data_IF_297532435157
#
_entry.id   IF_297532435157
#
_cell.length_a   1.000
_cell.length_b   1.000
_cell.length_c   1.000
_cell.angle_alpha   90.00
_cell.angle_beta   90.00
_cell.angle_gamma   90.00
#
_symmetry.space_group_name_H-M   'P 1'
#
loop_
_entity.id
_entity.type
_entity.pdbx_description
1 polymer ?
#
# COMPACT_ATOMS: atom_id res chain seq x y z
N UNK A 1 -17.10 -18.56 -0.49
CA UNK A 1 -16.06 -18.13 0.77
C UNK A 1 -14.78 -19.32 -0.41
N UNK A 2 -14.07 -18.31 -1.54
CA UNK A 2 -12.47 -18.97 -1.51
C UNK A 2 -11.63 -18.26 -0.58
N UNK A 3 -11.73 -18.67 0.55
CA UNK A 3 -10.26 -18.70 1.46
C UNK A 3 -9.61 -19.05 0.27
N UNK A 4 -8.33 -18.19 -0.11
CA UNK A 4 -7.21 -18.98 -1.35
C UNK A 4 -6.84 -20.02 -0.03
N UNK A 5 -6.66 -21.20 -1.03
CA UNK A 5 -6.60 -22.16 -0.01
C UNK A 5 -4.92 -22.94 0.40
N UNK A 6 -4.29 -21.65 0.37
CA UNK A 6 -2.88 -21.02 0.78
C UNK A 6 -2.51 -19.65 0.45
N UNK A 7 -2.37 -18.84 1.62
CA UNK A 7 -2.38 -17.55 1.21
C UNK A 7 -0.77 -17.43 1.18
N UNK A 8 -0.07 -16.40 0.62
CA UNK A 8 1.36 -16.50 0.06
C UNK A 8 1.69 -15.48 1.15
N UNK A 9 1.12 -14.56 1.77
CA UNK A 9 1.42 -14.11 3.27
C UNK A 9 -0.07 -14.00 4.03
N UNK A 10 0.64 -14.53 5.55
CA UNK A 10 -0.08 -14.92 6.27
C UNK A 10 0.03 -13.93 7.82
N UNK A 11 -0.74 -13.27 8.39
CA UNK A 11 -0.33 -12.46 9.30
C UNK A 11 -1.35 -12.42 10.36
N UNK A 12 -0.98 -12.84 11.70
CA UNK A 12 -1.78 -12.99 12.79
C UNK A 12 -1.48 -12.49 14.32
N UNK A 13 -2.10 -11.69 14.63
CA UNK A 13 -1.68 -10.91 15.87
C UNK A 13 -0.69 -9.99 15.81
N UNK A 14 -0.18 -9.36 14.95
CA UNK A 14 0.87 -8.65 14.63
C UNK A 14 1.25 -7.39 15.41
N UNK A 15 2.05 -7.15 16.36
CA UNK A 15 2.28 -6.01 17.25
C UNK A 15 2.90 -5.51 17.51
N UNK A 16 3.47 -4.28 16.90
CA UNK A 16 4.97 -3.22 17.35
C UNK A 16 4.59 -1.85 18.29
N UNK A 17 4.83 -2.12 19.34
CA UNK A 17 4.99 -0.95 20.18
C UNK A 17 6.37 -0.85 20.55
N UNK A 18 6.30 0.98 20.06
CA UNK A 18 7.59 1.74 20.62
C UNK A 18 7.89 2.38 21.75
N UNK A 19 8.42 1.76 22.60
CA UNK A 19 8.71 2.20 24.18
C UNK A 19 9.47 3.60 23.96
N UNK A 20 8.71 4.85 24.85
CA UNK A 20 9.17 6.37 24.51
C UNK A 20 9.53 6.41 26.10
N UNK A 21 10.54 6.57 25.52
CA UNK A 21 11.38 7.66 27.07
C UNK A 21 11.40 6.92 27.92
N UNK A 22 12.10 6.38 28.63
CA UNK A 22 12.12 6.05 29.77
C UNK A 22 13.44 6.90 30.61
N UNK A 23 13.21 7.99 31.69
CA UNK A 23 14.28 8.06 32.44
C UNK A 23 14.87 7.02 33.24
N UNK A 24 16.09 6.61 33.36
CA UNK A 24 17.05 5.61 33.90
C UNK A 24 15.91 5.83 35.99
N UNK A 25 15.65 6.51 36.31
CA UNK A 25 15.39 6.48 37.43
C UNK A 25 13.49 7.20 37.64
N UNK A 26 13.05 6.49 37.91
CA UNK A 26 11.46 6.13 38.33
C UNK A 26 10.52 5.29 37.47
N UNK A 27 9.72 4.37 38.31
CA UNK A 27 8.41 3.54 37.93
C UNK A 27 7.57 4.27 37.31
N UNK A 28 7.43 5.06 36.50
CA UNK A 28 6.04 5.60 36.02
C UNK A 28 5.30 5.26 34.37
N UNK A 29 5.00 3.96 34.77
CA UNK A 29 4.48 3.17 33.41
C UNK A 29 4.79 3.85 32.44
N UNK A 30 5.71 2.63 31.40
CA UNK A 30 6.08 2.98 30.23
C UNK A 30 5.38 3.27 28.94
N UNK A 31 5.25 4.34 28.67
CA UNK A 31 4.09 4.69 27.31
C UNK A 31 4.74 4.39 26.69
N UNK A 32 4.60 3.62 25.31
CA UNK A 32 4.97 3.26 24.00
C UNK A 32 3.74 3.27 23.21
N UNK A 33 4.19 3.86 22.24
CA UNK A 33 3.85 4.51 20.75
C UNK A 33 3.21 2.69 19.99
N UNK A 34 1.80 2.45 20.07
CA UNK A 34 1.25 1.02 19.70
C UNK A 34 0.94 1.70 17.96
N UNK A 35 2.47 1.28 17.30
CA UNK A 35 2.23 1.83 16.07
C UNK A 35 1.59 0.56 14.92
N UNK A 36 1.67 -0.52 16.09
CA UNK A 36 0.87 -1.68 15.12
C UNK A 36 0.31 -2.54 16.53
N UNK A 37 -1.03 -2.82 16.46
CA UNK A 37 -1.44 -3.50 18.14
C UNK A 37 -2.83 -4.47 17.31
N UNK A 38 -2.41 -5.82 17.38
CA UNK A 38 -3.04 -6.99 16.55
C UNK A 38 -3.50 -6.90 15.34
N UNK A 39 -2.72 -6.98 14.34
CA UNK A 39 -3.01 -7.04 12.81
C UNK A 39 -3.19 -8.04 12.22
N UNK A 40 -3.92 -8.68 11.56
CA UNK A 40 -4.46 -9.58 11.16
C UNK A 40 -4.79 -9.64 9.33
N UNK A 41 -3.84 -10.13 8.72
CA UNK A 41 -4.13 -9.96 7.44
C UNK A 41 -3.37 -11.28 6.65
N UNK A 42 -4.33 -11.56 5.84
CA UNK A 42 -3.98 -12.68 4.46
C UNK A 42 -4.05 -11.99 3.36
N UNK A 43 -2.93 -12.77 2.49
CA UNK A 43 -2.63 -12.06 1.04
C UNK A 43 -2.51 -13.24 0.50
N UNK A 44 -3.51 -13.59 -0.63
CA UNK A 44 -3.29 -14.44 -1.82
C UNK A 44 -2.24 -14.40 -2.87
N UNK A 45 -1.37 -15.72 -3.68
CA UNK A 45 -0.31 -15.06 -4.77
C UNK A 45 -0.94 -14.59 -5.42
N UNK A 46 -0.45 -13.79 -6.26
CA UNK A 46 -1.13 -13.05 -7.45
C UNK A 46 -1.96 -12.11 -6.96
N UNK A 47 -2.43 -11.63 -5.97
CA UNK A 47 -3.22 -10.73 -5.65
C UNK A 47 -2.59 -9.39 -4.86
N UNK A 48 -3.02 -8.20 -5.20
CA UNK A 48 -2.76 -6.94 -4.64
C UNK A 48 -3.42 -6.08 -3.39
N UNK A 49 -2.74 -6.13 -2.39
CA UNK A 49 -3.50 -5.55 -1.20
C UNK A 49 -3.29 -4.39 -1.01
N UNK A 50 -4.66 -3.47 -1.19
CA UNK A 50 -4.05 -1.99 -0.41
C UNK A 50 -4.25 -2.06 0.54
N UNK A 51 -2.96 -1.29 1.48
CA UNK A 51 -3.19 -0.47 2.89
C UNK A 51 -3.66 0.79 2.99
N UNK A 52 -4.66 1.29 3.41
CA UNK A 52 -5.13 3.27 3.45
C UNK A 52 -4.86 3.10 4.92
N UNK A 53 -5.30 4.58 4.99
CA UNK A 53 -5.63 5.20 6.37
C UNK A 53 -4.55 7.00 6.32
N UNK A 54 -5.17 7.61 7.71
CA UNK A 54 -4.44 8.52 8.10
C UNK A 54 -2.77 8.51 7.89
N UNK A 55 -2.20 9.53 7.84
CA UNK A 55 -0.24 9.69 8.39
C UNK A 55 -0.44 9.19 9.58
N UNK A 56 0.83 8.41 9.76
CA UNK A 56 1.02 8.21 11.13
C UNK A 56 0.45 6.88 11.72
N UNK A 57 -1.18 6.16 11.14
CA UNK A 57 -1.38 4.99 11.90
C UNK A 57 -1.38 4.38 11.60
N UNK A 58 0.26 3.81 11.42
CA UNK A 58 1.06 2.34 11.08
C UNK A 58 1.41 1.65 10.07
N UNK A 59 0.77 2.43 9.17
CA UNK A 59 1.35 1.47 7.81
C UNK A 59 2.41 0.84 6.78
N UNK A 60 3.84 2.47 7.73
CA UNK A 60 4.83 1.89 6.62
C UNK A 60 5.53 1.00 7.93
N UNK A 61 5.29 1.03 9.58
CA UNK A 61 5.68 0.17 10.48
C UNK A 61 5.10 -1.07 10.03
N UNK A 62 3.42 -1.03 9.57
CA UNK A 62 3.05 -2.87 9.27
C UNK A 62 4.16 -3.69 7.78
N UNK A 63 4.20 -2.64 6.48
CA UNK A 63 4.75 -2.88 5.90
C UNK A 63 6.80 -3.70 6.27
N UNK A 64 7.10 -2.60 6.84
CA UNK A 64 8.60 -3.30 7.50
C UNK A 64 8.45 -4.32 8.41
N UNK A 65 7.59 -4.35 8.91
CA UNK A 65 7.59 -5.65 10.14
C UNK A 65 6.92 -7.01 9.31
N UNK A 66 6.16 -6.79 8.07
CA UNK A 66 5.99 -7.79 7.13
C UNK A 66 7.41 -8.70 6.29
N UNK A 67 8.65 -7.51 6.17
CA UNK A 67 9.77 -8.01 5.63
C UNK A 67 10.58 -8.29 7.61
N UNK A 68 10.32 -7.95 8.08
CA UNK A 68 11.21 -8.05 9.49
C UNK A 68 12.12 -7.83 9.48
N UNK A 69 12.05 -6.17 8.84
CA UNK A 69 13.11 -5.23 8.71
C UNK A 69 13.30 -4.36 10.29
N UNK A 70 12.06 -4.73 10.94
CA UNK A 70 11.65 -3.97 12.36
C UNK A 70 10.99 -5.62 12.90
N UNK A 71 11.72 -5.67 14.09
CA UNK A 71 11.23 -6.66 14.91
C UNK A 71 10.19 -6.24 15.71
N UNK A 72 8.83 -7.01 15.48
CA UNK A 72 7.40 -7.27 15.79
C UNK A 72 7.89 -7.21 18.07
N UNK A 73 7.10 -7.14 18.25
CA UNK A 73 6.76 -6.87 19.88
C UNK A 73 5.97 -8.49 20.05
N UNK A 74 5.24 -8.81 19.11
CA UNK A 74 3.88 -10.04 19.31
C UNK A 74 4.01 -10.41 17.76
N UNK A 75 3.08 -11.73 17.94
CA UNK A 75 2.63 -12.32 16.84
C UNK A 75 3.37 -13.01 15.50
N UNK A 76 2.63 -13.63 14.92
CA UNK A 76 3.07 -14.35 13.84
C UNK A 76 3.04 -13.82 12.14
N UNK A 77 4.21 -13.84 11.49
CA UNK A 77 4.05 -13.41 10.13
C UNK A 77 4.39 -14.82 9.48
N UNK A 78 3.98 -15.54 8.23
CA UNK A 78 4.06 -16.60 7.65
C UNK A 78 3.93 -16.02 5.96
N UNK A 79 5.32 -16.20 5.78
CA UNK A 79 5.93 -16.22 4.12
C UNK A 79 5.49 -17.62 3.38
N UNK A 80 5.09 -17.66 2.36
CA UNK A 80 5.04 -19.28 1.60
C UNK A 80 5.10 -20.72 2.90
N UNK A 81 4.43 -20.24 3.50
CA UNK A 81 3.97 -21.24 5.10
C UNK A 81 5.22 -21.18 6.04
N UNK A 82 6.56 -20.63 5.79
CA UNK A 82 6.96 -20.61 6.75
C UNK A 82 6.89 -19.27 7.52
N UNK A 83 7.31 -19.73 8.76
CA UNK A 83 7.14 -18.25 9.78
C UNK A 83 8.46 -17.57 9.82
N UNK A 84 8.56 -16.50 9.35
CA UNK A 84 9.84 -15.50 8.99
C UNK A 84 10.08 -15.14 10.42
N UNK A 85 9.64 -14.83 11.59
CA UNK A 85 9.93 -14.64 12.69
C UNK A 85 11.15 -15.46 13.37
N UNK A 86 10.47 -16.75 13.71
CA UNK A 86 11.15 -18.00 13.91
C UNK A 86 12.78 -18.23 13.10
N UNK A 87 12.88 -17.33 12.21
CA UNK A 87 14.41 -17.87 11.19
C UNK A 87 15.66 -17.23 11.80
N UNK A 88 16.74 -17.89 11.64
CA UNK A 88 17.61 -17.51 11.90
C UNK A 88 17.57 -16.22 10.49
N UNK A 89 19.66 -15.49 10.59
CA UNK A 89 19.79 -14.40 9.58
C UNK A 89 20.07 -14.95 8.23
N UNK A 90 20.41 -16.15 8.02
CA UNK A 90 20.95 -17.18 7.10
C UNK A 90 19.59 -17.26 6.38
N UNK A 91 18.51 -17.90 7.01
CA UNK A 91 17.32 -18.12 6.50
C UNK A 91 16.39 -17.03 5.82
N UNK A 92 16.78 -16.34 6.77
CA UNK A 92 15.62 -14.70 6.82
C UNK A 92 16.07 -14.18 5.47
N UNK A 93 17.31 -14.13 5.25
CA UNK A 93 18.31 -13.28 3.84
C UNK A 93 18.03 -13.87 2.35
N UNK A 94 17.62 -15.41 2.95
CA UNK A 94 17.34 -16.04 1.47
C UNK A 94 15.54 -15.92 1.39
N UNK A 95 14.97 -15.57 2.56
CA UNK A 95 12.93 -15.48 1.87
C UNK A 95 13.45 -14.17 1.39
N UNK A 96 13.95 -13.11 2.61
CA UNK A 96 14.01 -11.70 1.58
C UNK A 96 14.60 -11.29 0.17
N UNK A 97 15.34 -12.30 0.00
CA UNK A 97 15.19 -12.09 -2.00
C UNK A 97 14.25 -11.99 -2.33
N UNK A 98 13.17 -12.81 -1.61
CA UNK A 98 11.19 -13.28 -2.56
C UNK A 98 10.58 -12.51 -2.10
N UNK A 99 10.86 -11.28 -0.87
CA UNK A 99 10.42 -10.87 -0.18
C UNK A 99 10.99 -8.57 -0.65
N UNK A 100 10.45 -8.00 -1.33
CA UNK A 100 11.10 -6.54 -1.47
C UNK A 100 10.29 -5.28 -1.22
N UNK A 101 11.10 -4.42 -1.05
CA UNK A 101 10.64 -3.13 -1.15
C UNK A 101 11.09 -2.10 -1.67
N UNK A 102 10.14 -1.51 -2.22
CA UNK A 102 9.92 -0.02 -2.91
C UNK A 102 9.34 1.18 -2.13
N UNK A 103 10.41 1.76 -1.36
CA UNK A 103 10.29 3.18 -0.57
C UNK A 103 9.84 3.92 -0.91
N UNK A 104 8.81 4.68 -0.49
CA UNK A 104 8.38 6.27 -0.25
C UNK A 104 8.87 7.14 -1.03
N UNK A 105 10.21 7.68 -0.76
CA UNK A 105 12.03 8.34 -1.24
C UNK A 105 12.61 7.72 -2.21
N UNK A 106 12.15 7.83 -3.52
CA UNK A 106 13.32 7.23 -4.32
C UNK A 106 14.64 8.00 -4.76
N UNK A 107 14.82 8.68 -3.95
CA UNK A 107 16.22 10.00 -3.54
C UNK A 107 17.18 8.91 -2.27
N UNK A 108 16.51 8.53 -1.38
CA UNK A 108 17.33 7.73 -0.57
C UNK A 108 17.37 6.62 -0.70
N UNK A 109 16.61 6.29 -1.73
CA UNK A 109 16.55 4.93 -1.75
C UNK A 109 18.10 4.43 -2.51
N UNK A 110 18.16 5.25 -3.09
CA UNK A 110 19.55 4.55 -4.58
C UNK A 110 20.64 5.80 -3.67
N UNK A 111 22.10 5.28 -4.07
CA UNK A 111 23.40 5.54 -3.87
C UNK A 111 23.75 6.89 -4.60
N UNK A 112 23.90 7.90 -4.50
CA UNK A 112 24.02 8.72 -5.48
C UNK A 112 25.54 8.65 -6.09
N UNK A 113 26.29 7.94 -5.15
CA UNK A 113 27.58 7.92 -5.78
C UNK A 113 28.01 6.42 -7.16
N UNK A 114 26.82 5.88 -6.98
CA UNK A 114 26.70 4.84 -8.02
C UNK A 114 26.17 5.09 -8.76
N UNK A 115 26.40 4.39 -10.23
CA UNK A 115 25.65 4.45 -11.31
C UNK A 115 24.36 3.89 -11.17
N UNK A 116 23.65 3.63 -12.03
CA UNK A 116 22.07 3.00 -12.15
C UNK A 116 22.49 1.61 -12.45
N UNK A 117 23.14 1.47 -13.45
CA UNK A 117 23.92 -0.15 -13.89
C UNK A 117 24.69 -1.00 -12.76
N UNK A 118 25.73 0.10 -11.87
CA UNK A 118 25.82 -0.83 -10.20
C UNK A 118 24.82 -0.95 -9.28
N UNK A 119 23.97 0.14 -9.28
CA UNK A 119 22.89 -0.16 -8.48
C UNK A 119 22.10 -1.54 -8.23
N UNK A 120 21.42 -1.71 -9.84
CA UNK A 120 20.91 -2.68 -10.25
C UNK A 120 22.10 -4.28 -10.46
N UNK A 121 23.33 -3.99 -10.25
CA UNK A 121 23.94 -5.36 -10.68
C UNK A 121 24.41 -5.87 -9.24
N UNK A 122 24.39 -4.71 -8.24
CA UNK A 122 24.76 -5.27 -6.80
C UNK A 122 23.90 -6.26 -6.32
N UNK A 123 22.46 -6.18 -6.33
CA UNK A 123 21.30 -7.59 -5.98
C UNK A 123 21.93 -8.90 -6.98
N UNK A 124 21.77 -8.46 -7.61
CA UNK A 124 22.14 -9.66 -8.83
C UNK A 124 23.43 -10.96 -8.52
N UNK A 125 24.11 -9.61 -7.97
CA UNK A 125 25.54 -10.22 -7.75
C UNK A 125 25.57 -10.77 -6.32
N UNK A 126 24.98 -10.17 -5.09
CA UNK A 126 24.89 -10.90 -3.82
C UNK A 126 23.92 -11.94 -3.21
N UNK A 127 23.02 -12.06 -4.87
CA UNK A 127 22.08 -13.06 -4.59
C UNK A 127 22.71 -14.32 -5.58
N UNK A 128 23.37 -13.96 -6.44
CA UNK A 128 23.48 -15.00 -7.36
C UNK A 128 23.01 -15.19 -8.60
N UNK A 129 22.37 -14.17 -8.60
CA UNK A 129 20.96 -14.55 -9.76
C UNK A 129 21.74 -14.96 -10.94
N UNK A 130 22.20 -14.19 -11.64
CA UNK A 130 22.92 -14.40 -12.71
C UNK A 130 24.37 -14.65 -12.63
N UNK A 131 25.04 -15.67 -13.82
CA UNK A 131 26.57 -15.45 -14.09
C UNK A 131 26.93 -13.97 -14.45
N UNK A 132 28.14 -14.14 -13.90
CA UNK A 132 29.22 -12.49 -13.68
C UNK A 132 28.67 -11.69 -14.85
N UNK A 133 29.09 -13.00 -16.08
CA UNK A 133 29.22 -12.32 -17.56
C UNK A 133 28.04 -12.08 -18.48
N UNK A 134 26.58 -12.18 -17.13
CA UNK A 134 25.49 -11.98 -17.67
C UNK A 134 24.99 -10.56 -17.44
N UNK A 135 24.99 -10.48 -16.45
CA UNK A 135 24.80 -8.93 -15.40
C UNK A 135 24.64 -8.20 -16.36
N UNK A 136 25.61 -7.55 -16.95
CA UNK A 136 24.97 -6.60 -18.15
C UNK A 136 24.13 -6.78 -18.94
N UNK A 137 23.78 -7.79 -19.53
CA UNK A 137 22.34 -7.89 -20.19
C UNK A 137 21.10 -8.02 -19.23
N UNK A 138 21.46 -8.40 -18.19
CA UNK A 138 20.13 -8.81 -17.37
C UNK A 138 19.68 -7.36 -16.79
N UNK A 139 20.57 -6.37 -16.51
CA UNK A 139 20.51 -4.71 -16.31
C UNK A 139 19.98 -4.32 -17.78
N UNK A 140 20.05 -4.58 -18.67
CA UNK A 140 19.41 -3.91 -19.65
C UNK A 140 17.99 -4.32 -19.25
N UNK A 141 17.67 -5.87 -19.78
CA UNK A 141 16.52 -6.20 -19.50
C UNK A 141 15.87 -5.49 -18.08
N UNK A 142 16.26 -6.04 -17.10
CA UNK A 142 15.82 -4.61 -15.92
C UNK A 142 15.32 -3.32 -16.26
N UNK A 143 16.22 -2.36 -16.81
CA UNK A 143 15.90 -1.25 -17.51
C UNK A 143 14.73 -0.98 -17.98
N UNK A 144 14.45 -2.25 -18.98
CA UNK A 144 13.81 -2.14 -20.43
C UNK A 144 12.37 -2.41 -20.39
N UNK A 145 12.24 -3.54 -18.66
CA UNK A 145 11.06 -4.29 -18.20
C UNK A 145 10.27 -2.80 -17.12
N UNK A 146 10.87 -1.58 -16.78
CA UNK A 146 10.46 -0.50 -16.43
C UNK A 146 10.20 0.62 -17.36
N UNK A 147 10.77 0.40 -18.70
CA UNK A 147 10.53 1.73 -19.44
C UNK A 147 11.46 2.48 -19.68
N UNK A 148 12.79 1.95 -19.07
CA UNK A 148 13.80 3.43 -19.28
C UNK A 148 15.35 2.28 -20.27
N UNK A 149 15.55 3.02 -20.96
CA UNK A 149 16.15 2.73 -22.06
C UNK A 149 18.25 1.69 -21.37
N UNK A 150 18.52 1.08 -22.18
CA UNK A 150 19.56 0.50 -21.57
C UNK A 150 20.78 1.09 -21.02
N UNK A 151 21.17 2.12 -21.98
CA UNK A 151 22.27 2.88 -21.78
C UNK A 151 22.05 4.05 -20.74
N UNK A 152 21.06 4.04 -20.14
CA UNK A 152 21.06 4.98 -18.60
C UNK A 152 21.97 3.89 -17.56
N UNK A 153 21.89 2.72 -17.58
CA UNK A 153 22.93 1.84 -16.54
C UNK A 153 23.90 2.89 -16.68
N UNK A 154 24.91 3.96 -17.32
CA UNK A 154 26.09 4.32 -17.49
C UNK A 154 25.92 5.94 -16.34
N UNK A 155 24.04 6.35 -16.25
CA UNK A 155 24.14 7.61 -15.66
C UNK A 155 24.28 7.31 -14.07
N UNK A 156 23.74 8.57 -13.46
CA UNK A 156 24.20 8.42 -11.92
C UNK A 156 22.93 8.97 -11.77
N UNK A 157 21.99 8.64 -10.51
CA UNK A 157 20.72 8.60 -9.64
C UNK A 157 20.26 10.59 -10.24
N UNK A 158 21.34 11.28 -9.56
CA UNK A 158 20.43 13.03 -10.36
C UNK A 158 20.87 13.30 -11.00
N UNK A 159 20.75 12.35 -12.49
CA UNK A 159 20.37 12.92 -13.87
C UNK A 159 19.33 12.19 -14.07
N UNK A 160 18.41 11.78 -13.09
CA UNK A 160 16.83 11.02 -13.43
C UNK A 160 15.84 12.31 -12.61
N UNK A 161 14.70 11.94 -13.83
CA UNK A 161 13.44 12.65 -12.97
C UNK A 161 13.08 11.66 -11.63
N UNK A 162 12.16 12.07 -10.94
CA UNK A 162 11.49 11.48 -9.78
C UNK A 162 10.77 10.10 -10.58
N UNK A 163 10.17 9.77 -11.22
CA UNK A 163 9.38 9.21 -11.74
C UNK A 163 10.19 7.95 -12.45
N UNK A 164 11.48 8.88 -13.25
CA UNK A 164 12.48 7.67 -13.58
C UNK A 164 13.49 6.69 -12.47
N UNK A 165 13.70 7.24 -11.14
CA UNK A 165 13.95 7.25 -10.47
C UNK A 165 13.24 6.00 -9.55
N UNK A 166 11.81 6.13 -9.65
CA UNK A 166 10.99 5.52 -9.12
C UNK A 166 11.51 4.13 -9.94
N UNK A 167 10.92 4.63 -11.09
CA UNK A 167 11.01 3.58 -12.23
C UNK A 167 12.65 2.43 -11.58
N UNK A 168 13.78 2.99 -11.33
CA UNK A 168 15.21 2.10 -11.00
C UNK A 168 14.86 1.75 -9.72
N UNK A 169 14.03 2.23 -8.76
CA UNK A 169 13.84 1.53 -7.33
C UNK A 169 12.91 0.06 -7.71
N UNK A 170 12.01 -0.02 -8.78
CA UNK A 170 11.54 -0.68 -8.90
C UNK A 170 11.81 -1.55 -9.68
N UNK A 171 12.64 -1.44 -10.85
CA UNK A 171 14.03 -2.17 -11.19
C UNK A 171 15.06 -2.98 -10.64
N UNK A 172 15.16 -2.29 -8.97
CA UNK A 172 16.23 -3.05 -8.37
C UNK A 172 15.87 -3.90 -7.52
N UNK A 173 14.05 -3.87 -7.08
CA UNK A 173 13.39 -4.83 -6.48
C UNK A 173 13.15 -6.09 -7.67
N UNK A 174 12.84 -5.84 -8.63
CA UNK A 174 13.01 -7.04 -9.56
C UNK A 174 13.79 -7.43 -9.71
N UNK A 175 15.30 -7.10 -9.53
CA UNK A 175 16.31 -7.36 -9.92
C UNK A 175 16.32 -9.16 -9.29
N UNK A 176 16.14 -9.17 -8.35
CA UNK A 176 16.13 -10.27 -7.37
C UNK A 176 15.18 -11.77 -7.44
N UNK A 177 14.02 -11.02 -8.65
CA UNK A 177 12.98 -12.19 -9.03
C UNK A 177 12.08 -12.60 -7.82
N UNK A 178 11.50 -11.24 -6.93
CA UNK A 178 10.65 -11.69 -6.12
C UNK A 178 9.41 -12.58 -6.18
N UNK A 179 8.53 -12.90 -5.22
CA UNK A 179 7.09 -13.24 -5.09
C UNK A 179 6.66 -12.17 -4.27
N UNK A 180 6.96 -11.28 -4.23
CA UNK A 180 6.23 -10.30 -3.27
C UNK A 180 6.82 -8.77 -3.17
N UNK A 181 6.40 -7.88 -3.57
CA UNK A 181 7.03 -6.62 -3.56
C UNK A 181 5.82 -5.51 -2.52
N UNK A 182 6.68 -5.23 -1.86
CA UNK A 182 5.86 -4.19 -0.65
C UNK A 182 6.29 -2.36 -1.14
N UNK A 183 5.44 -2.03 -1.80
CA UNK A 183 5.29 -0.50 -2.19
C UNK A 183 5.10 0.12 -0.94
N UNK A 184 5.55 1.07 -0.15
CA UNK A 184 5.91 2.04 1.05
C UNK A 184 5.43 3.83 0.43
N UNK A 185 4.13 3.66 0.30
CA UNK A 185 3.47 5.07 -0.47
C UNK A 185 4.75 5.45 -1.78
N UNK A 186 4.33 4.10 -2.50
CA UNK A 186 5.41 4.12 -3.94
C UNK A 186 5.12 5.75 -5.57
N UNK A 187 4.11 6.30 -4.78
CA UNK A 187 3.52 7.13 -5.62
C UNK A 187 3.78 8.67 -5.20
N UNK A 188 3.73 8.88 -3.92
CA UNK A 188 3.40 9.68 -2.85
C UNK A 188 4.27 11.57 -3.35
N UNK A 189 5.60 10.94 -3.80
CA UNK A 189 6.01 12.18 -4.23
C UNK A 189 6.66 12.71 -5.76
N UNK A 190 5.50 12.02 -6.41
CA UNK A 190 5.44 12.28 -7.85
C UNK A 190 3.88 13.01 -8.05
N UNK A 191 4.21 13.55 -9.29
CA UNK A 191 2.97 14.53 -10.20
C UNK A 191 1.74 13.32 -10.72
N UNK A 192 0.98 13.37 -10.84
CA UNK A 192 -0.45 12.96 -11.02
C UNK A 192 -0.60 12.32 -11.79
N UNK A 193 0.50 12.83 -12.94
CA UNK A 193 0.33 12.14 -14.12
C UNK A 193 1.47 10.62 -14.41
N UNK A 194 2.87 11.05 -13.83
CA UNK A 194 3.72 9.98 -13.34
C UNK A 194 3.08 9.06 -12.15
N UNK A 195 2.35 9.47 -11.50
CA UNK A 195 1.33 8.35 -10.41
C UNK A 195 1.28 7.27 -11.71
N UNK A 196 0.10 8.10 -12.33
CA UNK A 196 -0.72 7.41 -12.88
C UNK A 196 0.21 6.07 -13.76
N UNK A 197 1.05 6.46 -14.21
CA UNK A 197 1.91 5.49 -14.93
C UNK A 197 2.51 4.77 -14.11
N UNK A 198 3.23 4.99 -13.41
CA UNK A 198 4.03 3.85 -12.49
C UNK A 198 2.70 2.55 -11.92
N UNK A 199 1.94 3.15 -11.41
CA UNK A 199 0.29 2.51 -11.03
C UNK A 199 0.56 1.26 -12.40
N UNK A 200 0.24 2.17 -13.29
CA UNK A 200 0.15 0.90 -14.71
C UNK A 200 1.23 -0.12 -14.95
N UNK A 201 2.59 0.73 -14.34
CA UNK A 201 3.68 -0.32 -14.77
C UNK A 201 4.22 -1.30 -13.93
N UNK A 202 3.25 -0.84 -12.54
CA UNK A 202 3.33 -1.89 -10.95
C UNK A 202 1.97 -2.74 -11.94
N UNK A 203 0.43 -2.78 -12.21
CA UNK A 203 -0.06 -3.57 -12.66
C UNK A 203 0.73 -4.49 -13.87
N UNK A 204 1.45 -3.91 -14.69
CA UNK A 204 1.83 -4.80 -16.13
C UNK A 204 2.68 -6.00 -15.28
N UNK A 205 3.75 -5.54 -14.66
CA UNK A 205 4.93 -5.94 -14.11
C UNK A 205 3.83 -7.37 -13.21
N UNK A 206 3.01 -7.22 -12.42
CA UNK A 206 2.42 -7.68 -11.76
C UNK A 206 1.40 -8.89 -12.46
N UNK A 207 1.41 -8.44 -13.95
CA UNK A 207 0.56 -9.56 -14.24
C UNK A 207 1.49 -10.28 -15.03
N UNK A 208 2.58 -9.77 -15.61
CA UNK A 208 3.47 -10.54 -16.59
C UNK A 208 4.34 -11.83 -15.94
N UNK A 209 4.67 -11.20 -14.49
CA UNK A 209 5.60 -12.00 -13.63
C UNK A 209 4.67 -12.42 -12.12
N UNK A 210 3.18 -12.45 -12.04
CA UNK A 210 3.04 -13.16 -11.40
C UNK A 210 2.87 -12.76 -10.17
N UNK A 211 3.40 -11.33 -9.78
CA UNK A 211 3.72 -10.74 -8.59
C UNK A 211 2.56 -10.76 -7.72
N UNK A 212 2.99 -10.96 -6.51
CA UNK A 212 1.67 -10.52 -4.86
C UNK A 212 2.56 -9.36 -4.82
N UNK A 213 1.26 -7.89 -4.73
CA UNK A 213 1.46 -6.63 -4.15
C UNK A 213 1.12 -6.28 -3.08
N UNK A 214 1.53 -5.84 -2.06
CA UNK A 214 1.01 -4.75 -0.63
C UNK A 214 1.22 -3.57 -1.18
N UNK A 215 0.60 -2.73 -1.75
CA UNK A 215 0.65 -1.01 -1.77
C UNK A 215 0.15 -0.42 -0.66
N UNK A 216 0.87 0.37 0.18
CA UNK A 216 0.50 1.07 1.35
C UNK A 216 0.79 2.75 0.57
N UNK A 217 -0.55 3.41 0.66
CA UNK A 217 -0.96 4.70 0.24
C UNK A 217 -1.45 5.45 1.14
N UNK A 218 -2.01 6.85 1.35
CA UNK A 218 -2.53 7.65 1.89
C UNK A 218 -4.11 7.77 0.47
N UNK A 219 -3.36 8.02 -0.58
CA UNK A 219 -4.65 8.24 -1.36
C UNK A 219 -5.04 7.15 -1.96
N UNK A 220 -6.98 7.30 -1.43
CA UNK A 220 -7.67 6.01 -2.10
C UNK A 220 -7.51 5.44 -3.39
N UNK A 221 -8.00 7.16 -4.44
CA UNK A 221 -7.88 6.57 -5.93
C UNK A 221 -6.99 5.95 -6.53
N UNK A 222 -5.37 6.45 -5.73
CA UNK A 222 -4.75 5.05 -5.83
C UNK A 222 -4.82 3.48 -5.87
N UNK A 223 -5.58 3.73 -4.44
CA UNK A 223 -5.89 1.63 -4.24
C UNK A 223 -7.09 1.34 -4.97
N UNK A 224 -7.48 2.10 -5.37
CA UNK A 224 -9.02 1.92 -5.75
C UNK A 224 -8.19 0.95 -7.19
N UNK A 225 -7.69 1.98 -8.02
CA UNK A 225 -7.11 1.42 -9.28
C UNK A 225 -6.18 0.31 -9.11
N UNK A 226 -5.28 -0.19 -8.21
CA UNK A 226 -4.54 -1.04 -8.05
C UNK A 226 -5.10 -2.18 -7.56
N UNK A 227 -5.47 -2.54 -6.51
CA UNK A 227 -5.86 -3.59 -5.25
C UNK A 227 -7.14 -3.94 -5.69
N UNK A 228 -7.02 -5.46 -5.32
CA UNK A 228 -8.02 -6.31 -5.62
C UNK A 228 -8.55 -6.30 -4.02
N UNK A 229 -8.04 -5.87 -3.19
CA UNK A 229 -8.72 -5.97 -1.46
C UNK A 229 -7.96 -4.90 -1.24
N UNK A 230 -8.31 -4.29 -0.25
CA UNK A 230 -8.40 -3.25 0.62
C UNK A 230 -8.38 -3.20 2.32
N UNK A 231 -7.37 -3.10 2.90
CA UNK A 231 -7.55 -2.93 4.51
C UNK A 231 -7.20 -1.59 5.06
N UNK A 232 -8.06 -1.20 5.52
CA UNK A 232 -8.37 0.71 6.28
C UNK A 232 -7.53 0.47 7.41
N UNK A 233 -6.56 1.11 7.73
CA UNK A 233 -5.96 1.20 8.91
C UNK A 233 -6.53 2.42 9.58
N UNK A 234 -6.47 2.42 10.85
CA UNK A 234 -6.36 3.10 12.08
C UNK A 234 -5.90 2.93 13.35
N UNK A 235 -4.92 3.90 13.67
CA UNK A 235 -4.50 4.05 14.88
C UNK A 235 -4.10 2.68 15.59
N UNK A 236 -3.11 2.00 14.05
CA UNK A 236 -2.26 0.81 14.26
C UNK A 236 -3.21 -0.71 13.95
N UNK A 237 -4.89 -0.23 14.03
CA UNK A 237 -5.40 -1.29 14.01
C UNK A 237 -6.26 -1.54 12.26
N UNK A 238 -6.53 -2.75 11.96
CA UNK A 238 -7.44 -2.84 10.73
C UNK A 238 -8.68 -3.04 11.18
N UNK A 239 -9.33 -1.69 10.77
CA UNK A 239 -10.72 -1.45 11.31
C UNK A 239 -12.00 -1.79 9.92
N UNK A 240 -11.62 -1.97 8.71
CA UNK A 240 -11.99 -2.40 7.74
C UNK A 240 -11.14 -3.47 6.34
N UNK A 241 -12.05 -4.40 5.99
CA UNK A 241 -10.95 -5.17 5.17
C UNK A 241 -11.84 -5.93 4.21
N UNK A 242 -11.52 -5.57 2.85
CA UNK A 242 -13.00 -5.89 2.06
C UNK A 242 -12.32 -6.10 0.44
N UNK A 243 -12.80 -6.65 -0.77
CA UNK A 243 -12.62 -6.84 -2.09
C UNK A 243 -12.78 -4.77 -2.34
N UNK A 244 -12.03 -4.76 -3.06
CA UNK A 244 -12.01 -3.03 -3.24
C UNK A 244 -13.41 -2.67 -4.07
N UNK A 245 -13.83 -2.93 -4.60
CA UNK A 245 -15.67 -2.61 -5.94
C UNK A 245 -16.15 -2.90 -4.02
N UNK A 246 -16.16 -3.54 -3.43
CA UNK A 246 -17.04 -3.44 -1.99
C UNK A 246 -16.96 -2.73 -1.60
N UNK A 247 -15.73 -2.42 -1.10
CA UNK A 247 -15.11 -0.98 -0.05
C UNK A 247 -15.28 0.18 -0.44
N UNK A 248 -15.90 0.37 -2.09
CA UNK A 248 -16.03 1.40 -2.60
C UNK A 248 -17.13 1.88 -2.70
N UNK A 249 -17.96 0.85 -2.69
CA UNK A 249 -19.30 0.64 -3.02
C UNK A 249 -20.38 0.97 -1.76
N UNK A 250 -19.85 0.35 -1.18
CA UNK A 250 -20.61 0.16 0.86
C UNK A 250 -19.51 0.36 1.40
N UNK A 251 -19.28 0.68 1.99
CA UNK A 251 -18.25 1.25 3.23
C UNK A 251 -19.00 0.67 4.46
N UNK A 252 -18.52 0.17 5.15
CA UNK A 252 -19.38 -0.14 6.58
C UNK A 252 -18.74 0.64 7.10
N UNK A 253 -17.28 0.27 8.03
CA UNK A 253 -17.09 1.71 9.18
C UNK A 253 -17.28 2.92 9.02
N UNK A 254 -17.39 3.93 10.21
CA UNK A 254 -17.88 5.09 9.68
C UNK A 254 -16.42 5.78 9.39
N UNK A 255 -15.25 5.49 9.79
CA UNK A 255 -14.04 5.94 9.63
C UNK A 255 -13.99 5.78 7.86
N UNK A 256 -14.11 4.71 6.90
CA UNK A 256 -13.76 4.10 6.03
C UNK A 256 -14.99 5.55 4.94
N UNK A 257 -15.98 5.13 5.52
CA UNK A 257 -17.29 6.20 4.79
C UNK A 257 -16.78 7.64 4.68
N UNK A 258 -15.97 8.19 5.91
CA UNK A 258 -15.45 9.75 6.10
C UNK A 258 -14.13 9.65 5.22
N UNK A 259 -13.51 8.57 4.73
CA UNK A 259 -12.50 8.88 4.09
C UNK A 259 -12.30 8.97 3.06
N UNK A 260 -13.93 7.82 2.43
CA UNK A 260 -14.13 8.27 0.89
C UNK A 260 -14.79 9.23 0.75
N UNK A 261 -15.81 10.04 1.47
CA UNK A 261 -16.54 11.27 1.30
C UNK A 261 -15.41 12.25 0.84
N UNK A 262 -14.00 12.35 1.82
CA UNK A 262 -13.06 13.11 1.66
C UNK A 262 -12.01 13.42 -0.08
N UNK A 263 -12.65 12.05 -0.90
CA UNK A 263 -12.12 12.35 -2.17
C UNK A 263 -12.93 13.55 -3.12
N UNK A 264 -12.03 14.23 -3.81
CA UNK A 264 -12.53 15.13 -4.34
C UNK A 264 -13.35 14.84 -5.38
N UNK A 265 -14.91 14.70 -6.00
CA UNK A 265 -15.54 14.93 -7.59
C UNK A 265 -15.38 15.63 -8.40
N UNK A 266 -15.10 15.20 -9.04
CA UNK A 266 -15.41 16.33 -10.56
C UNK A 266 -16.93 16.69 -10.75
N UNK A 267 -18.15 16.55 -9.53
CA UNK A 267 -18.83 16.84 -9.82
C UNK A 267 -19.42 18.50 -9.06
N UNK A 268 -19.28 19.60 -8.94
CA UNK A 268 -19.73 20.29 -8.48
C UNK A 268 -21.52 20.61 -7.29
N UNK A 269 -22.12 19.22 -8.22
CA UNK A 269 -23.35 19.29 -7.37
C UNK A 269 -23.14 18.71 -5.98
N UNK A 270 -22.57 18.18 -5.43
CA UNK A 270 -22.14 17.11 -4.70
C UNK A 270 -20.92 17.57 -3.60
N UNK A 271 -21.09 18.71 -3.63
CA UNK A 271 -19.94 19.28 -2.80
C UNK A 271 -20.13 19.83 -1.29
N UNK A 272 -21.74 19.16 -0.50
CA UNK A 272 -22.15 19.50 0.54
C UNK A 272 -22.43 18.46 0.95
N UNK A 273 -22.00 16.98 0.69
CA UNK A 273 -22.33 16.30 1.60
C UNK A 273 -20.95 15.34 1.88
N UNK A 274 -19.90 15.99 2.33
CA UNK A 274 -18.61 15.17 2.69
C UNK A 274 -19.14 15.21 4.14
N UNK A 275 -18.66 13.85 4.67
CA UNK A 275 -18.87 13.35 5.99
C UNK A 275 -17.10 14.31 6.44
N UNK A 276 -17.40 15.49 7.36
CA UNK A 276 -16.38 16.11 7.55
C UNK A 276 -16.10 15.17 9.00
N UNK A 277 -14.89 14.65 9.17
CA UNK A 277 -13.99 14.05 10.27
C UNK A 277 -13.65 15.22 11.40
N UNK A 278 -14.52 14.98 12.30
CA UNK A 278 -14.73 16.04 13.15
C UNK A 278 -13.29 15.74 14.41
N UNK A 279 -12.49 16.60 14.87
CA UNK A 279 -11.93 16.62 15.71
C UNK A 279 -10.10 16.21 15.13
N UNK A 280 -9.24 16.14 16.39
CA UNK A 280 -7.67 15.44 16.08
C UNK A 280 -7.48 13.89 16.24
N UNK A 281 -6.32 13.55 15.15
CA UNK A 281 -6.18 12.32 15.28
C UNK A 281 -5.34 12.15 16.90
N UNK A 282 -6.09 11.19 17.67
CA UNK A 282 -5.34 10.97 18.54
C UNK A 282 -4.61 10.53 18.78
N UNK A 283 -3.67 10.61 20.14
CA UNK A 283 -2.07 9.45 20.04
C UNK A 283 -2.25 8.43 19.65
N UNK A 284 -1.15 7.68 19.55
CA UNK A 284 -1.41 6.28 19.34
C UNK A 284 -0.20 6.19 20.60
N UNK A 285 0.44 6.97 21.25
CA UNK A 285 1.04 6.83 23.09
C UNK A 285 -0.17 6.81 23.68
N UNK A 286 -1.27 7.32 23.87
CA UNK A 286 -2.54 6.47 24.37
C UNK A 286 -3.76 6.68 23.30
N UNK A 287 -3.87 5.73 22.82
CA UNK A 287 -4.93 5.53 21.99
C UNK A 287 -6.49 5.51 23.59
N UNK A 288 -7.47 5.71 22.38
CA UNK A 288 -9.06 6.24 23.14
C UNK A 288 -8.60 4.66 23.66
N UNK A 289 -9.29 4.12 24.84
CA UNK A 289 -10.23 2.87 25.03
C UNK A 289 -11.18 2.28 24.67
N UNK A 290 -11.73 1.16 24.19
CA UNK A 290 -12.59 0.42 23.31
C UNK A 290 -12.44 0.73 21.57
N UNK A 291 -13.46 1.17 21.20
CA UNK A 291 -13.28 1.63 19.45
C UNK A 291 -12.66 2.50 19.59
N UNK A 292 -11.58 2.62 18.95
CA UNK A 292 -10.30 3.79 18.79
C UNK A 292 -10.82 4.90 17.94
N UNK A 293 -11.71 4.52 17.04
CA UNK A 293 -12.21 5.78 16.69
C UNK A 293 -13.51 6.43 17.27
N UNK A 294 -14.25 5.86 18.44
CA UNK A 294 -15.29 6.37 19.45
C UNK A 294 -15.30 8.27 19.11
N UNK A 295 -14.28 8.60 19.73
CA UNK A 295 -13.68 10.29 19.92
C UNK A 295 -14.28 10.83 18.57
N UNK A 296 -14.48 10.36 17.12
CA UNK A 296 -14.72 10.92 15.92
C UNK A 296 -15.56 10.58 15.71
N UNK A 297 -16.45 9.52 15.70
CA UNK A 297 -17.27 8.69 15.44
C UNK A 297 -18.66 9.62 15.64
N UNK A 298 -19.35 9.98 14.51
CA UNK A 298 -20.95 10.66 14.31
C UNK A 298 -21.63 9.47 15.17
N UNK A 299 -21.39 8.05 15.01
CA UNK A 299 -22.61 7.06 15.11
C UNK A 299 -22.05 6.47 16.50
N UNK A 300 -21.23 7.18 17.70
CA UNK A 300 -21.11 6.28 18.55
C UNK A 300 -21.34 5.91 19.79
N UNK A 301 -21.74 5.62 20.05
CA UNK A 301 -22.91 4.90 21.76
C UNK A 301 -22.01 4.42 23.00
N UNK A 302 -22.46 4.49 24.09
CA UNK A 302 -21.16 4.31 25.28
C UNK A 302 -20.45 2.91 25.33
N UNK A 303 -20.72 1.94 24.59
CA UNK A 303 -20.26 0.66 24.32
C UNK A 303 -19.13 0.94 23.41
N UNK A 304 -19.08 1.41 22.77
CA UNK A 304 -17.66 2.35 21.80
C UNK A 304 -16.71 3.18 22.57
N UNK A 305 -16.93 3.50 23.85
CA UNK A 305 -15.83 3.58 24.31
C UNK A 305 -15.97 3.50 25.59
N UNK A 306 -16.24 2.00 25.93
CA UNK A 306 -15.83 1.03 26.66
C UNK A 306 -15.02 -0.66 26.39
N UNK A 307 -15.82 -0.97 25.28
CA UNK A 307 -15.72 -2.35 24.49
C UNK A 307 -14.48 -2.09 23.12
N UNK A 308 -13.74 -2.59 22.81
CA UNK A 308 -12.96 -2.17 21.59
C UNK A 308 -13.82 -3.56 20.33
N UNK A 309 -14.44 -3.20 19.30
CA UNK A 309 -15.10 -4.32 18.40
C UNK A 309 -13.77 -5.33 18.43
N UNK A 310 -14.20 -6.50 17.78
CA UNK A 310 -13.50 -7.21 16.63
C UNK A 310 -13.63 -7.16 15.21
N UNK A 311 -12.64 -7.89 14.82
CA UNK A 311 -13.06 -7.12 13.24
C UNK A 311 -13.59 -8.94 13.16
N UNK A 312 -15.07 -8.58 12.50
CA UNK A 312 -15.82 -9.62 12.36
C UNK A 312 -16.14 -9.84 11.06
N UNK A 313 -15.93 -10.77 10.31
CA UNK A 313 -16.05 -10.99 9.30
C UNK A 313 -17.40 -11.37 8.49
N UNK A 314 -17.83 -11.06 7.80
CA UNK A 314 -19.40 -11.23 6.73
C UNK A 314 -18.91 -12.64 5.82
N UNK A 315 -20.18 -13.39 5.38
CA UNK A 315 -20.12 -14.21 4.58
C UNK A 315 -19.68 -14.37 3.23
N UNK A 316 -19.29 -12.52 2.81
CA UNK A 316 -19.01 -12.23 1.18
C UNK A 316 -17.27 -12.04 1.74
N UNK A 317 -16.83 -12.31 2.87
CA UNK A 317 -15.77 -11.95 3.32
C UNK A 317 -14.84 -10.58 3.69
N UNK A 318 -15.97 -9.42 3.54
CA UNK A 318 -15.72 -8.22 4.16
C UNK A 318 -15.92 -8.66 5.58
N UNK A 319 -14.53 -7.79 6.25
CA UNK A 319 -14.40 -7.39 7.48
C UNK A 319 -14.78 -6.24 7.81
N UNK A 320 -15.19 -6.01 9.04
CA UNK A 320 -15.26 -4.53 9.55
C UNK A 320 -15.24 -4.98 11.33
N UNK A 321 -14.31 -3.53 12.16
CA UNK A 321 -14.67 -3.27 13.49
C UNK A 321 -15.18 -2.77 13.78
N UNK A 322 -16.35 -2.82 13.64
CA UNK A 322 -17.42 -1.73 14.64
C UNK A 322 -18.49 -2.87 15.11
N UNK A 323 -19.47 -2.12 16.17
CA UNK A 323 -20.49 -2.90 17.02
C UNK A 323 -21.55 -2.68 16.00
N UNK A 324 -21.79 -1.12 15.67
CA UNK A 324 -22.83 -0.55 15.20
C UNK A 324 -22.75 -0.68 13.46
N UNK A 325 -21.88 -1.90 12.60
CA UNK A 325 -21.61 -1.90 11.31
C UNK A 325 -22.88 -2.28 10.47
N UNK A 326 -23.83 -2.90 11.28
CA UNK A 326 -25.00 -4.06 10.50
C UNK A 326 -26.15 -3.17 10.68
N UNK A 327 -26.38 -1.83 11.90
CA UNK A 327 -27.36 -1.12 11.94
C UNK A 327 -27.73 0.68 11.44
N UNK A 328 -26.28 0.58 11.34
CA UNK A 328 -25.76 1.80 10.30
C UNK A 328 -26.53 2.08 8.98
N UNK A 329 -26.98 3.36 8.75
CA UNK A 329 -27.75 3.44 7.40
C UNK A 329 -26.69 2.97 6.42
N UNK A 330 -27.17 2.98 5.52
CA UNK A 330 -26.64 2.38 3.90
C UNK A 330 -25.45 4.15 3.85
N UNK A 331 -24.42 3.77 3.15
CA UNK A 331 -23.49 4.81 3.16
C UNK A 331 -24.50 5.40 1.78
N UNK A 332 -24.43 6.66 1.61
CA UNK A 332 -25.06 7.89 0.45
C UNK A 332 -24.51 7.05 -0.48
N UNK A 333 -24.66 6.41 -1.18
CA UNK A 333 -23.60 6.16 -2.49
C UNK A 333 -22.80 6.85 -2.76
N UNK A 334 -21.75 7.28 -2.71
CA UNK A 334 -20.33 7.64 -2.87
C UNK A 334 -20.07 6.41 -4.47
N UNK A 335 -21.18 6.94 -5.21
CA UNK A 335 -20.93 6.74 -6.44
C UNK A 335 -20.24 7.22 -7.57
N UNK A 336 -18.44 6.65 -7.27
CA UNK A 336 -17.27 7.28 -8.18
C UNK A 336 -17.98 6.83 -9.51
N UNK A 337 -18.97 7.77 -10.09
CA UNK A 337 -19.11 7.52 -11.28
C UNK A 337 -17.72 6.66 -11.95
N UNK A 338 -17.58 6.33 -12.98
CA UNK A 338 -16.51 6.70 -13.92
C UNK A 338 -17.09 7.95 -14.11
N UNK A 339 -15.98 8.46 -14.71
CA UNK A 339 -16.43 9.74 -15.59
C UNK A 339 -17.25 9.09 -17.09
N UNK A 340 -18.30 9.04 -17.17
CA UNK A 340 -19.27 8.82 -18.36
C UNK A 340 -18.24 10.41 -19.18
N UNK A 341 -17.67 9.90 -20.05
CA UNK A 341 -16.89 11.27 -20.50
C UNK A 341 -18.27 11.84 -21.10
N UNK A 342 -17.95 13.27 -20.76
CA UNK A 342 -18.83 14.35 -21.14
C UNK A 342 -19.16 14.09 -22.57
N UNK A 343 -20.05 14.34 -22.94
CA UNK A 343 -21.06 14.32 -24.28
C UNK A 343 -19.52 15.05 -25.52
N UNK A 344 -18.62 16.45 -24.60
CA UNK A 344 -17.59 16.95 -24.83
C UNK A 344 -16.38 16.25 -25.17
N UNK A 345 -16.08 15.21 -24.11
CA UNK A 345 -14.63 14.22 -24.42
C UNK A 345 -15.21 13.45 -25.45
N UNK A 346 -15.96 12.92 -25.48
CA UNK A 346 -15.84 11.93 -26.75
C UNK A 346 -16.47 12.75 -28.10
N UNK A 347 -17.10 14.30 -28.12
CA UNK A 347 -16.87 14.54 -29.65
C UNK A 347 -15.34 15.36 -29.25
N UNK A 348 -14.67 16.14 -28.58
CA UNK A 348 -13.09 15.96 -28.73
C UNK A 348 -12.40 14.99 -29.38
N UNK A 349 -12.22 13.74 -28.60
CA UNK A 349 -11.94 12.83 -28.98
C UNK A 349 -12.04 11.93 -30.75
N UNK A 350 -13.62 12.16 -30.88
CA UNK A 350 -13.61 12.26 -32.45
C UNK A 350 -13.29 12.97 -32.86
N UNK A 351 -12.75 14.30 -33.59
CA UNK A 351 -12.50 15.33 -33.72
C UNK A 351 -10.81 15.22 -34.02
N UNK A 352 -10.20 14.88 -32.73
CA UNK A 352 -9.10 14.47 -33.09
C UNK A 352 -8.54 13.00 -33.92
N UNK A 353 -9.23 12.06 -33.90
CA UNK A 353 -9.45 10.77 -34.46
C UNK A 353 -9.55 11.45 -35.72
N UNK A 354 -10.59 11.91 -36.08
CA UNK A 354 -10.43 12.46 -37.60
C UNK A 354 -9.61 13.44 -38.24
N UNK A 355 -9.18 14.50 -37.50
CA UNK A 355 -7.62 15.19 -37.43
C UNK A 355 -6.23 14.21 -38.19
N UNK A 356 -6.30 13.10 -37.43
CA UNK A 356 -5.68 12.32 -37.52
C UNK A 356 -5.54 11.03 -39.39
N UNK A 357 -6.63 11.07 -39.41
CA UNK A 357 -7.29 10.69 -40.43
C UNK A 357 -7.03 11.48 -41.96
N UNK A 358 -6.69 13.07 -41.78
CA UNK A 358 -6.46 13.56 -42.86
C UNK A 358 -5.29 13.45 -43.33
N UNK A 359 -4.86 12.93 -44.80
CA UNK A 359 -3.57 13.08 -44.97
C UNK A 359 -3.18 14.64 -45.32
N UNK A 360 -1.49 14.96 -45.09
CA UNK A 360 -0.96 16.14 -45.18
C UNK A 360 -1.11 16.73 -46.07
N UNK A 361 -1.12 18.25 -46.10
CA UNK A 361 -1.31 19.19 -47.31
C UNK A 361 -0.19 18.72 -48.18
N UNK A 362 -0.43 18.99 -49.61
CA UNK A 362 0.83 18.98 -50.51
C UNK A 362 1.92 19.72 -50.79
#
# INVERSE_FOLDING_TARGET
MIEPANPLLQVRGLVKHFPTGGSWIGSHGRQAVKAVDGVDLDVGAGATLGIVGESGCGKSTLGRLLLRLIEPTAGQVRFDGEDILAMNASALRRVRRRMQMVFQDPFSSLNPRMTVGSALAEPLSLHRVVPAGQRRDRVAELLDMVGLAPDHAGRFPHEFSGGQRQRIGIARALAVEPRLIIGDEPVSALDVSIQAQIINLLKGLQRQLDLTLIVIAHDLAVVKHISDRVAVMYLGQVVELADTADLFHAPRHPYTRALLSAIPLPDPGRRNQAEHLQGDVPSPSNPPAGCRFHTRCPFAVERCSVEAPPLETDSSGHAVACHLWRDLPAAGAATVSEPSGSDNFHKRAAILEARRKQPAPA
#
